data_IF_490767733040
#
_entry.id   IF_490767733040
#
_cell.length_a   1.000
_cell.length_b   1.000
_cell.length_c   1.000
_cell.angle_alpha   90.00
_cell.angle_beta   90.00
_cell.angle_gamma   90.00
#
_symmetry.space_group_name_H-M   'P 1'
#
loop_
_entity.id
_entity.type
_entity.pdbx_description
1 polymer ?
#
# COMPACT_ATOMS: atom_id res chain seq x y z
N UNK A 1 -20.36 25.80 22.91
CA UNK A 1 -21.38 24.82 22.62
C UNK A 1 -21.43 23.59 23.90
N UNK A 2 -22.68 23.64 24.02
CA UNK A 2 -22.81 22.49 24.99
C UNK A 2 -22.76 21.16 24.68
N UNK A 3 -22.25 20.00 24.73
CA UNK A 3 -22.32 18.73 24.17
C UNK A 3 -23.95 18.15 23.74
N UNK A 4 -24.48 18.30 24.74
CA UNK A 4 -26.00 18.46 24.51
C UNK A 4 -26.87 19.26 23.78
N UNK A 5 -26.24 20.18 23.09
CA UNK A 5 -27.17 21.11 22.14
C UNK A 5 -26.29 20.50 20.43
N UNK A 6 -25.12 20.30 20.95
CA UNK A 6 -24.35 19.49 19.47
C UNK A 6 -25.33 18.41 19.24
N UNK A 7 -25.62 17.52 20.15
CA UNK A 7 -26.47 16.07 19.70
C UNK A 7 -28.10 16.93 19.31
N UNK A 8 -28.68 17.72 20.13
CA UNK A 8 -29.92 17.95 19.83
C UNK A 8 -29.79 18.56 18.09
N UNK A 9 -28.61 19.38 17.70
CA UNK A 9 -28.61 19.73 16.52
C UNK A 9 -28.25 18.88 15.76
N UNK A 10 -27.71 18.10 15.76
CA UNK A 10 -27.29 16.13 14.99
C UNK A 10 -28.59 16.08 14.77
N UNK A 11 -29.33 15.93 15.72
CA UNK A 11 -30.34 14.81 15.59
C UNK A 11 -31.54 15.80 14.43
N UNK A 12 -31.69 17.04 15.10
CA UNK A 12 -32.88 18.00 14.52
C UNK A 12 -32.44 17.62 12.77
N UNK A 13 -31.25 17.96 12.73
CA UNK A 13 -30.82 17.92 10.79
C UNK A 13 -31.38 16.50 10.30
N UNK A 14 -30.60 15.41 11.02
CA UNK A 14 -31.03 14.14 10.43
C UNK A 14 -32.70 14.28 10.09
N UNK A 15 -33.25 14.68 10.98
CA UNK A 15 -34.87 14.61 11.15
C UNK A 15 -35.63 15.32 9.80
N UNK A 16 -34.61 16.53 9.75
CA UNK A 16 -34.76 17.64 8.92
C UNK A 16 -34.54 16.85 7.47
N UNK A 17 -33.75 15.96 7.15
CA UNK A 17 -33.25 15.16 6.16
C UNK A 17 -34.66 14.13 5.73
N UNK A 18 -34.97 13.56 7.30
CA UNK A 18 -36.37 12.75 6.58
C UNK A 18 -37.37 13.50 6.01
N UNK A 19 -37.79 14.57 6.52
CA UNK A 19 -39.01 15.54 5.95
C UNK A 19 -39.38 16.02 6.98
N UNK A 20 -38.77 16.25 8.40
CA UNK A 20 -40.08 16.60 9.64
C UNK A 20 -39.38 18.08 9.27
N UNK A 21 -40.79 18.35 10.36
CA UNK A 21 -40.61 20.30 10.10
C UNK A 21 -39.34 20.88 10.84
N UNK A 22 -39.35 22.03 10.47
CA UNK A 22 -38.67 22.74 12.01
C UNK A 22 -39.30 22.80 13.33
N UNK A 23 -40.48 23.22 12.98
CA UNK A 23 -41.27 22.90 14.21
C UNK A 23 -41.30 22.08 15.21
N UNK A 24 -41.49 20.64 14.50
CA UNK A 24 -41.81 19.30 15.77
C UNK A 24 -40.02 19.24 16.14
N UNK A 25 -39.20 19.46 15.47
CA UNK A 25 -37.51 19.40 16.00
C UNK A 25 -37.14 20.70 17.08
N UNK A 26 -38.03 21.61 16.95
CA UNK A 26 -37.95 22.71 17.76
C UNK A 26 -38.71 21.97 19.20
N UNK A 27 -39.96 21.50 18.77
CA UNK A 27 -40.91 20.96 19.81
C UNK A 27 -40.03 19.53 20.64
N UNK A 28 -39.19 18.83 20.13
CA UNK A 28 -38.10 17.75 20.41
C UNK A 28 -37.43 18.18 21.82
N UNK A 29 -36.58 19.59 21.32
CA UNK A 29 -36.23 20.56 22.36
C UNK A 29 -36.24 21.91 22.68
N UNK A 30 -37.14 21.77 23.63
CA UNK A 30 -37.72 22.84 23.94
C UNK A 30 -36.13 24.15 25.13
N UNK A 31 -35.65 23.55 25.49
CA UNK A 31 -34.26 24.18 26.14
C UNK A 31 -33.46 24.59 25.15
N UNK A 32 -33.38 24.02 24.17
CA UNK A 32 -32.28 24.99 22.72
C UNK A 32 -33.10 25.22 22.07
N UNK A 33 -34.27 25.42 22.00
CA UNK A 33 -35.66 26.45 20.84
C UNK A 33 -34.86 27.73 20.44
N UNK A 34 -34.41 28.65 20.80
CA UNK A 34 -34.27 29.77 21.01
C UNK A 34 -32.87 29.68 19.76
N UNK A 35 -31.72 28.58 20.15
CA UNK A 35 -30.84 28.75 19.39
C UNK A 35 -30.63 28.19 18.54
N UNK A 36 -31.74 27.00 18.60
CA UNK A 36 -31.60 25.99 17.15
C UNK A 36 -32.51 26.57 15.68
N UNK A 37 -33.58 27.62 16.30
CA UNK A 37 -34.54 27.85 15.22
C UNK A 37 -33.60 28.62 14.04
N UNK A 38 -32.29 29.53 14.81
CA UNK A 38 -31.81 30.10 13.31
C UNK A 38 -31.04 29.24 12.12
N UNK A 39 -30.32 28.34 13.04
CA UNK A 39 -29.65 27.18 12.50
C UNK A 39 -30.72 26.36 11.51
N UNK A 40 -31.66 25.67 12.10
CA UNK A 40 -32.38 25.08 11.63
C UNK A 40 -33.02 25.62 10.49
N UNK A 41 -33.49 27.02 10.37
CA UNK A 41 -34.10 27.39 9.27
C UNK A 41 -33.24 27.85 8.18
N UNK A 42 -32.00 28.26 8.57
CA UNK A 42 -30.51 28.29 7.40
C UNK A 42 -30.36 27.10 6.50
N UNK A 43 -30.56 25.51 7.56
CA UNK A 43 -30.79 24.28 6.95
C UNK A 43 -31.80 24.16 6.01
N UNK A 44 -32.89 24.17 6.55
CA UNK A 44 -34.03 24.19 5.76
C UNK A 44 -34.04 25.25 4.68
N UNK A 45 -33.85 26.52 4.41
CA UNK A 45 -33.64 27.36 3.33
C UNK A 45 -32.42 26.66 2.07
N UNK A 46 -31.29 26.00 2.85
CA UNK A 46 -30.46 25.74 1.97
C UNK A 46 -31.04 24.29 1.13
N UNK A 47 -31.73 23.59 1.78
CA UNK A 47 -32.20 22.17 1.38
C UNK A 47 -33.15 22.61 0.29
N UNK A 48 -33.75 23.76 0.64
CA UNK A 48 -35.03 24.23 -0.78
C UNK A 48 -33.74 24.80 -1.77
N UNK A 49 -33.14 24.81 -1.66
CA UNK A 49 -32.02 25.47 -2.98
C UNK A 49 -31.87 24.17 -4.29
N UNK A 50 -32.82 24.30 -5.54
CA UNK A 50 -32.14 23.49 -6.28
C UNK A 50 -30.82 22.99 -6.54
N UNK A 51 -30.84 21.43 -6.91
CA UNK A 51 -29.38 21.33 -6.90
C UNK A 51 -29.23 21.44 -8.43
N UNK A 52 -27.83 21.51 -8.72
CA UNK A 52 -27.79 21.74 -10.49
C UNK A 52 -27.70 20.54 -10.64
N UNK A 53 -28.54 20.18 -11.63
CA UNK A 53 -28.11 19.24 -12.44
C UNK A 53 -27.46 18.85 -13.39
N UNK A 54 -25.98 18.16 -13.25
CA UNK A 54 -24.95 18.06 -14.24
C UNK A 54 -25.30 17.92 -16.00
N UNK A 55 -24.74 18.48 -16.44
CA UNK A 55 -24.72 18.30 -18.29
C UNK A 55 -24.40 16.69 -18.31
N UNK A 56 -25.50 15.59 -19.23
CA UNK A 56 -24.68 14.31 -18.80
C UNK A 56 -23.15 14.17 -20.32
N UNK A 57 -23.76 14.62 -21.07
CA UNK A 57 -22.50 14.95 -22.19
C UNK A 57 -21.29 15.83 -21.53
N UNK A 58 -21.43 16.73 -20.80
CA UNK A 58 -20.32 17.34 -19.83
C UNK A 58 -19.63 16.63 -18.97
N UNK A 59 -20.16 15.61 -18.22
CA UNK A 59 -19.83 14.79 -17.57
C UNK A 59 -18.87 13.59 -18.05
N UNK A 60 -19.48 13.56 -19.12
CA UNK A 60 -18.82 11.76 -20.09
C UNK A 60 -17.39 12.62 -21.03
N UNK A 61 -17.76 13.69 -21.17
CA UNK A 61 -16.33 14.67 -21.77
C UNK A 61 -15.43 14.56 -20.51
N UNK A 62 -15.39 14.88 -19.04
CA UNK A 62 -14.82 15.72 -18.21
C UNK A 62 -13.86 13.97 -17.82
N UNK A 63 -15.09 13.12 -17.76
CA UNK A 63 -14.26 12.10 -17.35
C UNK A 63 -13.53 11.10 -18.22
N UNK A 64 -13.69 11.55 -19.43
CA UNK A 64 -12.59 10.95 -20.59
C UNK A 64 -11.48 11.72 -20.36
N UNK A 65 -11.60 13.11 -20.69
CA UNK A 65 -10.40 14.11 -20.51
C UNK A 65 -9.61 13.93 -18.74
N UNK A 66 -10.12 13.01 -17.83
CA UNK A 66 -9.34 12.91 -16.46
C UNK A 66 -8.66 11.55 -16.48
N UNK A 67 -9.43 10.50 -17.37
CA UNK A 67 -8.54 9.59 -17.68
C UNK A 67 -7.92 9.47 -18.61
N UNK A 68 -7.55 10.24 -19.79
CA UNK A 68 -6.90 10.50 -20.41
C UNK A 68 -5.08 11.51 -19.17
N UNK A 69 -5.60 12.22 -19.01
CA UNK A 69 -4.38 13.21 -17.76
C UNK A 69 -3.98 11.87 -16.84
N UNK A 70 -4.70 10.90 -16.73
CA UNK A 70 -4.43 10.37 -15.47
C UNK A 70 -3.31 9.44 -16.64
N UNK A 71 -3.46 8.91 -17.64
CA UNK A 71 -2.65 7.54 -18.25
C UNK A 71 -1.33 9.31 -19.20
N UNK A 72 -1.44 10.03 -18.74
CA UNK A 72 -0.34 10.76 -19.72
C UNK A 72 0.36 11.03 -17.94
N UNK A 73 0.26 11.59 -17.18
CA UNK A 73 0.82 11.10 -15.86
C UNK A 73 1.49 9.92 -15.59
N UNK A 74 0.40 9.08 -15.48
CA UNK A 74 1.45 7.68 -15.30
C UNK A 74 2.66 6.94 -15.95
N UNK A 75 2.46 7.39 -18.17
CA UNK A 75 3.61 7.66 -18.61
C UNK A 75 4.59 8.65 -18.02
N UNK A 76 4.65 9.42 -17.61
CA UNK A 76 5.65 10.45 -17.40
C UNK A 76 6.33 9.65 -15.84
N UNK A 77 5.49 9.11 -14.84
CA UNK A 77 6.25 8.48 -14.02
C UNK A 77 7.23 7.45 -14.28
N UNK A 78 6.23 6.65 -14.74
CA UNK A 78 7.51 5.70 -16.08
C UNK A 78 8.74 5.91 -16.96
N UNK A 79 8.40 6.67 -17.40
CA UNK A 79 9.85 7.15 -17.81
C UNK A 79 10.44 7.49 -16.98
N UNK A 80 10.32 8.35 -15.79
CA UNK A 80 11.13 8.95 -15.04
C UNK A 80 11.80 7.60 -14.43
N UNK A 81 11.07 6.35 -13.99
CA UNK A 81 11.75 5.34 -13.12
C UNK A 81 12.66 4.77 -14.06
N UNK A 82 12.50 4.93 -15.48
CA UNK A 82 13.82 3.92 -16.47
C UNK A 82 14.61 4.87 -16.82
N UNK A 83 14.90 6.13 -16.55
CA UNK A 83 15.37 7.13 -16.94
C UNK A 83 16.88 6.90 -15.84
N UNK A 84 16.80 6.43 -14.64
CA UNK A 84 18.13 5.70 -13.87
C UNK A 84 19.15 5.41 -14.21
N UNK A 85 18.61 4.10 -15.45
CA UNK A 85 19.64 3.35 -15.78
C UNK A 85 20.26 3.90 -17.42
N UNK A 86 19.22 4.43 -18.25
CA UNK A 86 19.98 5.23 -19.58
C UNK A 86 21.05 6.18 -19.55
N UNK A 87 20.95 6.90 -18.54
CA UNK A 87 22.08 7.43 -18.15
C UNK A 87 23.55 6.70 -17.60
N UNK A 88 23.11 6.17 -16.86
CA UNK A 88 24.23 4.88 -16.33
C UNK A 88 25.20 4.34 -17.60
N UNK A 89 24.09 4.02 -18.41
CA UNK A 89 24.75 3.39 -19.89
C UNK A 89 25.33 4.12 -21.02
N UNK A 90 24.68 5.43 -21.24
CA UNK A 90 24.71 6.50 -22.33
C UNK A 90 25.95 7.16 -21.90
N UNK A 91 26.24 6.97 -20.63
CA UNK A 91 28.05 7.97 -20.74
C UNK A 91 29.25 7.16 -20.99
N UNK A 92 29.10 6.00 -21.62
CA UNK A 92 30.64 5.05 -22.30
C UNK A 92 31.26 5.78 -23.68
N UNK A 93 30.96 7.14 -23.04
CA UNK A 93 32.79 8.02 -24.31
C UNK A 93 33.54 7.12 -23.75
N UNK A 94 34.54 7.29 -24.33
CA UNK A 94 35.65 6.35 -24.37
C UNK A 94 36.81 6.61 -23.09
N UNK A 95 37.81 5.65 -22.92
CA UNK A 95 38.79 4.59 -23.39
C UNK A 95 39.08 3.72 -22.80
N UNK A 96 39.76 2.47 -23.16
CA UNK A 96 40.84 1.49 -22.62
C UNK A 96 40.67 1.07 -21.46
N UNK A 97 39.33 0.62 -20.76
CA UNK A 97 39.71 -0.12 -19.91
C UNK A 97 38.87 -1.54 -19.46
N UNK A 98 38.82 -1.83 -20.81
CA UNK A 98 37.38 -2.91 -21.08
C UNK A 98 37.66 -4.42 -20.93
N UNK A 99 38.81 -5.11 -20.47
CA UNK A 99 38.74 -6.58 -21.35
C UNK A 99 38.93 -7.44 -19.59
N UNK A 100 39.38 -6.30 -18.64
CA UNK A 100 39.42 -6.88 -16.90
C UNK A 100 38.37 -7.07 -16.30
N UNK A 101 37.83 -5.73 -16.84
CA UNK A 101 36.44 -5.36 -16.01
C UNK A 101 35.21 -6.81 -16.34
N UNK A 102 35.43 -7.00 -17.91
CA UNK A 102 34.50 -8.14 -18.56
C UNK A 102 34.71 -9.83 -17.61
N UNK A 103 35.90 -10.18 -17.77
CA UNK A 103 36.61 -11.43 -17.28
C UNK A 103 35.67 -11.24 -15.22
N UNK A 104 35.88 -10.10 -14.59
CA UNK A 104 35.75 -10.64 -13.28
C UNK A 104 33.83 -10.36 -13.47
N UNK A 105 33.36 -10.12 -13.86
CA UNK A 105 32.04 -9.45 -14.23
C UNK A 105 31.59 -11.40 -14.75
N UNK A 106 31.78 -11.73 -15.15
CA UNK A 106 31.59 -13.21 -15.58
C UNK A 106 31.57 -14.14 -14.70
N UNK A 107 32.96 -14.18 -14.01
CA UNK A 107 33.17 -14.96 -12.67
C UNK A 107 32.30 -14.51 -11.70
N UNK A 108 31.94 -13.27 -11.69
CA UNK A 108 31.32 -13.59 -10.47
C UNK A 108 29.58 -13.77 -10.27
N UNK A 109 29.29 -13.34 -12.18
CA UNK A 109 27.88 -14.14 -12.79
C UNK A 109 27.77 -15.44 -12.46
N UNK A 110 28.61 -16.54 -12.74
CA UNK A 110 29.20 -17.83 -12.48
C UNK A 110 28.94 -18.08 -11.10
N UNK A 111 29.32 -17.59 -10.19
CA UNK A 111 29.45 -17.65 -8.36
C UNK A 111 28.03 -17.85 -7.96
N UNK A 112 27.46 -16.48 -8.52
CA UNK A 112 25.26 -16.55 -8.35
C UNK A 112 25.47 -17.26 -8.90
N UNK A 113 25.24 -17.79 -9.80
CA UNK A 113 24.59 -19.12 -10.58
C UNK A 113 24.81 -20.63 -9.63
N UNK A 114 26.07 -20.47 -9.27
CA UNK A 114 26.40 -21.55 -8.65
C UNK A 114 26.25 -21.64 -7.62
N UNK A 115 25.51 -20.94 -6.76
CA UNK A 115 25.16 -20.95 -5.42
C UNK A 115 23.60 -20.76 -5.39
N UNK A 116 22.91 -20.12 -6.65
CA UNK A 116 21.33 -20.68 -6.72
C UNK A 116 21.20 -22.28 -7.26
N UNK A 117 22.23 -22.12 -7.70
CA UNK A 117 21.90 -24.04 -7.96
C UNK A 117 22.12 -24.71 -6.79
N UNK A 118 22.84 -24.22 -6.12
CA UNK A 118 23.41 -25.07 -4.98
C UNK A 118 22.00 -25.56 -3.74
N UNK A 119 21.20 -23.90 -3.61
CA UNK A 119 20.43 -23.46 -2.81
C UNK A 119 19.09 -24.36 -3.17
N UNK A 120 18.94 -24.90 -4.33
CA UNK A 120 17.58 -25.44 -4.77
C UNK A 120 17.99 -26.65 -4.85
N UNK A 121 19.21 -27.61 -4.03
CA UNK A 121 19.55 -28.81 -4.07
C UNK A 121 19.38 -29.19 -2.56
N UNK A 122 19.64 -27.70 -2.02
CA UNK A 122 19.49 -28.34 -0.51
C UNK A 122 17.82 -28.22 0.32
N UNK A 123 17.46 -27.70 -0.95
CA UNK A 123 16.03 -27.67 -0.27
C UNK A 123 15.27 -28.36 -0.37
N UNK A 124 15.55 -29.72 -1.31
CA UNK A 124 14.82 -31.25 -1.47
C UNK A 124 15.53 -32.26 -0.41
N UNK A 125 16.17 -31.85 0.57
CA UNK A 125 16.99 -32.53 1.52
C UNK A 125 16.03 -33.10 2.65
N UNK A 126 15.16 -31.96 2.75
CA UNK A 126 14.25 -32.11 4.01
C UNK A 126 13.28 -33.71 3.97
N UNK A 127 13.41 -34.09 3.30
CA UNK A 127 12.27 -35.49 3.43
C UNK A 127 12.89 -36.56 3.27
N UNK A 128 14.42 -36.62 3.46
CA UNK A 128 15.06 -38.05 3.09
C UNK A 128 14.67 -38.88 4.52
N UNK A 129 14.54 -40.26 3.90
CA UNK A 129 14.45 -41.67 4.92
C UNK A 129 15.72 -42.02 5.07
N UNK A 130 16.13 -42.66 6.28
CA UNK A 130 17.12 -43.70 6.82
C UNK A 130 17.40 -44.90 4.99
N UNK A 131 18.98 -44.40 4.87
CA UNK A 131 18.77 -45.46 4.11
C UNK A 131 19.71 -44.73 2.11
N UNK A 132 19.90 -43.28 2.75
CA UNK A 132 20.11 -43.04 1.34
C UNK A 132 21.28 -41.79 1.41
N UNK A 133 22.08 -41.73 0.41
CA UNK A 133 23.43 -41.04 0.58
C UNK A 133 23.80 -39.37 1.17
N UNK A 134 22.64 -38.83 1.31
CA UNK A 134 22.27 -37.46 1.60
C UNK A 134 21.77 -37.74 3.53
N UNK A 135 22.06 -38.61 4.09
CA UNK A 135 21.98 -39.25 5.65
C UNK A 135 23.39 -38.82 6.24
N UNK A 136 24.19 -38.84 5.79
CA UNK A 136 25.37 -38.49 6.63
C UNK A 136 25.61 -37.26 6.80
N UNK A 137 25.08 -36.44 5.75
CA UNK A 137 25.12 -34.84 5.96
C UNK A 137 24.28 -34.68 7.40
N UNK A 138 23.01 -35.18 7.61
CA UNK A 138 22.49 -34.72 8.91
C UNK A 138 23.05 -35.37 10.22
N UNK A 139 23.95 -36.56 9.45
CA UNK A 139 24.74 -37.37 10.85
C UNK A 139 25.58 -35.90 11.64
N UNK A 140 26.17 -35.24 10.52
CA UNK A 140 27.68 -34.23 10.77
C UNK A 140 26.77 -33.31 11.59
N UNK A 141 25.28 -32.84 11.24
CA UNK A 141 25.08 -31.67 12.24
C UNK A 141 24.29 -32.66 14.06
N UNK A 142 24.25 -33.74 13.69
CA UNK A 142 24.22 -34.80 14.83
C UNK A 142 25.37 -34.26 16.02
N UNK A 143 26.88 -35.01 15.31
CA UNK A 143 27.80 -35.07 15.83
C UNK A 143 28.16 -33.87 16.30
N UNK A 144 28.15 -32.82 15.82
CA UNK A 144 28.38 -30.71 16.32
C UNK A 144 27.73 -31.00 17.55
N UNK A 145 26.49 -31.70 17.96
CA UNK A 145 25.39 -31.71 18.95
C UNK A 145 26.07 -32.15 20.21
N UNK A 146 26.55 -33.94 19.76
CA UNK A 146 26.62 -34.74 20.82
C UNK A 146 27.67 -33.47 21.67
N UNK A 147 28.91 -33.38 20.37
CA UNK A 147 30.41 -32.64 21.12
C UNK A 147 30.67 -31.69 21.52
N UNK A 148 29.14 -31.10 21.34
CA UNK A 148 29.09 -29.53 22.06
C UNK A 148 28.15 -30.09 23.80
N UNK A 149 27.57 -31.04 24.08
CA UNK A 149 26.88 -31.65 24.89
C UNK A 149 27.81 -32.47 26.19
N UNK A 150 28.91 -32.46 25.86
CA UNK A 150 29.76 -33.90 26.71
C UNK A 150 30.71 -32.68 27.14
N UNK A 151 30.90 -31.74 26.75
CA UNK A 151 31.95 -30.25 27.60
C UNK A 151 30.93 -29.19 28.39
N UNK A 152 29.88 -30.09 29.08
CA UNK A 152 29.05 -29.04 30.36
C UNK A 152 28.88 -30.00 31.94
N UNK A 153 29.85 -30.91 31.44
CA UNK A 153 29.98 -31.85 32.67
C UNK A 153 31.29 -32.21 33.42
N UNK A 154 31.86 -31.32 33.54
CA UNK A 154 33.17 -31.71 33.88
C UNK A 154 33.43 -30.39 35.23
N UNK A 155 32.71 -30.18 36.24
CA UNK A 155 32.88 -29.23 37.53
C UNK A 155 32.14 -30.55 38.39
#
# INVERSE_FOLDING_TARGET
MSRKFDTALDDCLNLLRTGTSVTDCLARYPEHAEELRPLLSLASGVRAIRTPRPDPVAVQANRLRMLEAAQAAAARRQKRRFAPFAWAWGRSDGSRIRPLYRATMTLAAMVVLMGLAAGILFASAANSLPGQALYSVKRFGEDARLSLTFNSAAQ
#
